data_IF_815707899451
#
_entry.id   IF_815707899451
#
_cell.length_a   1.000
_cell.length_b   1.000
_cell.length_c   1.000
_cell.angle_alpha   90.00
_cell.angle_beta   90.00
_cell.angle_gamma   90.00
#
_symmetry.space_group_name_H-M   'P 1'
#
loop_
_entity.id
_entity.type
_entity.pdbx_description
1 polymer ?
#
# COMPACT_ATOMS: atom_id res chain seq x y z
N UNK A 1 11.11 31.73 86.02
CA UNK A 1 10.38 33.17 85.45
C UNK A 1 11.29 34.49 84.81
N UNK A 2 11.26 34.96 84.05
CA UNK A 2 11.16 34.07 82.08
C UNK A 2 12.04 33.95 81.53
N UNK A 3 12.74 32.80 80.70
CA UNK A 3 13.60 32.67 79.56
C UNK A 3 13.45 33.20 78.00
N UNK A 4 12.70 34.53 78.24
CA UNK A 4 12.72 34.79 76.93
C UNK A 4 13.51 36.06 76.52
N UNK A 5 13.84 37.39 77.39
CA UNK A 5 14.35 37.92 76.96
C UNK A 5 15.95 37.92 76.46
N UNK A 6 16.50 36.92 77.47
CA UNK A 6 18.46 36.54 77.19
C UNK A 6 18.86 36.03 75.66
N UNK A 7 17.55 35.84 74.70
CA UNK A 7 17.73 34.80 73.59
C UNK A 7 17.66 36.07 72.10
N UNK A 8 17.56 37.41 72.81
CA UNK A 8 17.20 38.13 71.47
C UNK A 8 19.14 39.32 71.38
N UNK A 9 19.70 39.07 72.15
CA UNK A 9 21.15 39.64 72.23
C UNK A 9 22.03 38.96 71.87
N UNK A 10 21.71 37.55 71.08
CA UNK A 10 22.85 36.80 70.83
C UNK A 10 22.77 36.55 69.17
N UNK A 11 21.69 37.21 68.35
CA UNK A 11 21.69 36.93 67.26
C UNK A 11 22.47 38.12 66.06
N UNK A 12 22.27 39.27 67.17
CA UNK A 12 23.08 40.67 66.07
C UNK A 12 24.67 40.79 65.83
N UNK A 13 25.22 39.56 65.95
CA UNK A 13 26.68 39.72 66.54
C UNK A 13 27.52 38.95 65.07
N UNK A 14 26.72 38.40 64.41
CA UNK A 14 27.44 36.95 63.69
C UNK A 14 27.15 37.21 62.14
N UNK A 15 27.35 38.56 61.29
CA UNK A 15 27.66 38.81 60.12
C UNK A 15 29.17 38.34 60.01
N UNK A 16 29.66 37.66 59.33
CA UNK A 16 31.10 36.70 58.42
C UNK A 16 30.46 36.16 57.29
N UNK A 17 30.85 36.99 56.20
CA UNK A 17 30.60 36.55 54.92
C UNK A 17 31.52 35.34 54.31
N UNK A 18 31.01 34.20 53.72
CA UNK A 18 31.80 33.26 52.85
C UNK A 18 30.86 33.30 51.87
N UNK A 19 31.12 33.49 50.63
CA UNK A 19 30.61 32.51 49.52
C UNK A 19 30.99 30.88 49.22
N UNK A 20 29.60 30.10 48.01
CA UNK A 20 29.12 29.61 47.40
C UNK A 20 28.15 28.45 47.66
N UNK A 21 28.12 28.07 46.32
CA UNK A 21 27.03 27.12 45.40
C UNK A 21 25.57 26.78 45.90
N UNK A 22 24.70 26.37 45.18
CA UNK A 22 23.36 26.45 44.61
C UNK A 22 22.99 25.27 45.13
N UNK A 23 21.88 24.76 45.89
CA UNK A 23 21.38 23.87 46.49
C UNK A 23 19.62 24.38 46.36
N UNK A 24 18.75 23.75 45.54
CA UNK A 24 17.58 24.09 45.17
C UNK A 24 16.76 23.06 46.37
N UNK A 25 16.13 23.27 47.39
CA UNK A 25 15.38 22.69 48.33
C UNK A 25 13.80 23.06 47.72
N UNK A 26 12.99 22.34 48.20
CA UNK A 26 11.98 22.19 47.68
C UNK A 26 11.29 22.76 48.80
N UNK A 27 10.31 23.79 48.37
CA UNK A 27 9.12 24.12 49.83
C UNK A 27 7.23 23.82 48.56
N UNK A 28 7.11 23.04 49.41
CA UNK A 28 5.40 22.26 49.56
C UNK A 28 4.55 23.46 49.40
N UNK A 29 3.61 23.87 48.04
CA UNK A 29 2.16 24.16 47.78
C UNK A 29 0.98 23.29 48.67
N UNK A 30 0.22 24.24 49.50
CA UNK A 30 -0.75 23.55 50.05
C UNK A 30 -1.87 22.72 48.66
N UNK A 31 -2.63 21.73 49.55
CA UNK A 31 -3.55 21.08 48.67
C UNK A 31 -5.08 21.75 48.16
N UNK A 32 -5.01 22.92 46.97
CA UNK A 32 -6.54 23.36 46.78
C UNK A 32 -6.48 23.16 45.09
N UNK A 33 -7.17 22.77 44.49
CA UNK A 33 -7.63 22.99 43.11
C UNK A 33 -6.61 22.95 42.12
N UNK A 34 -5.45 22.21 42.03
CA UNK A 34 -4.62 22.24 41.12
C UNK A 34 -4.44 20.96 40.02
N UNK A 35 -5.37 20.50 39.72
CA UNK A 35 -6.00 19.13 38.73
C UNK A 35 -6.49 19.51 37.81
N UNK A 36 -6.96 21.04 37.17
CA UNK A 36 -7.73 21.18 35.92
C UNK A 36 -6.64 21.86 35.09
N UNK A 37 -5.54 22.62 35.73
CA UNK A 37 -4.79 23.76 35.31
C UNK A 37 -3.43 22.87 34.46
N UNK A 38 -3.21 21.64 35.17
CA UNK A 38 -2.44 20.84 34.57
C UNK A 38 -2.35 19.84 33.76
N UNK A 39 -3.85 19.50 33.35
CA UNK A 39 -4.11 18.86 32.53
C UNK A 39 -4.59 20.12 31.36
N UNK A 40 -4.93 21.11 31.17
CA UNK A 40 -5.26 21.73 30.08
C UNK A 40 -3.36 22.00 29.53
N UNK A 41 -2.65 22.02 30.46
CA UNK A 41 -1.35 22.52 29.30
C UNK A 41 -1.02 21.16 28.90
N UNK A 42 -1.19 19.69 29.62
CA UNK A 42 -0.48 18.43 29.37
C UNK A 42 -1.52 18.48 27.46
N UNK A 43 -2.85 18.96 27.29
CA UNK A 43 -3.03 18.85 26.15
C UNK A 43 -3.06 20.16 24.93
N UNK A 44 -2.77 21.14 25.60
CA UNK A 44 -1.82 22.01 24.96
C UNK A 44 -0.53 21.55 23.85
N UNK A 45 0.26 21.21 24.91
CA UNK A 45 1.27 20.80 24.85
C UNK A 45 1.55 19.48 23.85
N UNK A 46 0.76 18.74 23.74
CA UNK A 46 0.26 17.17 22.62
C UNK A 46 0.36 17.86 21.48
N UNK A 47 -0.71 19.03 21.18
CA UNK A 47 -1.42 19.87 20.14
C UNK A 47 0.21 20.60 19.78
N UNK A 48 1.02 21.43 20.67
CA UNK A 48 1.97 22.24 19.98
C UNK A 48 2.99 21.42 19.63
N UNK A 49 3.49 20.06 20.14
CA UNK A 49 4.03 18.71 19.31
C UNK A 49 3.67 18.84 17.88
N UNK A 50 1.98 17.78 17.96
CA UNK A 50 1.56 17.35 16.57
C UNK A 50 1.81 18.72 15.25
N UNK A 51 1.73 20.25 15.82
CA UNK A 51 1.46 21.17 14.39
C UNK A 51 2.98 21.58 14.40
N UNK A 52 3.93 21.49 15.83
CA UNK A 52 5.65 21.99 14.90
C UNK A 52 6.65 20.46 15.13
N UNK A 53 5.84 19.41 14.49
CA UNK A 53 6.70 17.90 14.40
C UNK A 53 7.73 18.37 13.07
N UNK A 54 8.71 18.24 13.39
CA UNK A 54 9.78 18.58 12.40
C UNK A 54 9.93 16.48 12.41
N UNK A 55 10.35 16.02 11.20
CA UNK A 55 10.91 14.75 11.15
C UNK A 55 12.28 15.24 11.05
N UNK A 56 12.84 13.74 11.89
CA UNK A 56 14.62 14.42 12.02
C UNK A 56 15.16 13.83 10.41
N UNK A 57 16.16 14.83 9.97
CA UNK A 57 16.56 14.31 8.85
C UNK A 57 17.79 13.74 8.76
N UNK A 58 17.79 12.23 8.72
CA UNK A 58 19.32 11.17 8.74
C UNK A 58 20.29 11.92 8.13
N UNK A 59 20.57 13.13 6.90
CA UNK A 59 21.06 14.12 6.42
C UNK A 59 22.12 14.78 7.28
N UNK A 60 21.62 14.53 8.63
CA UNK A 60 22.56 15.97 9.87
C UNK A 60 23.54 14.22 10.69
N UNK A 61 23.56 13.36 10.13
CA UNK A 61 24.33 12.72 10.70
C UNK A 61 23.94 11.61 11.47
N UNK A 62 24.68 10.49 12.00
CA UNK A 62 23.92 9.77 12.81
C UNK A 62 24.00 10.13 14.28
N UNK A 63 22.32 10.58 15.14
CA UNK A 63 22.33 10.73 16.31
C UNK A 63 23.45 10.28 17.09
N UNK A 64 23.71 11.11 17.88
CA UNK A 64 24.53 10.66 19.40
C UNK A 64 23.66 10.62 20.55
N UNK A 65 22.63 10.77 20.71
CA UNK A 65 21.53 10.60 21.17
C UNK A 65 20.01 10.37 20.83
N UNK A 66 18.92 9.62 20.67
CA UNK A 66 17.35 9.03 20.92
C UNK A 66 16.77 10.18 21.17
N UNK A 67 16.96 10.89 22.51
CA UNK A 67 15.96 12.36 23.00
C UNK A 67 15.74 13.30 21.70
N UNK A 68 16.21 13.58 20.76
CA UNK A 68 16.13 14.55 19.98
C UNK A 68 15.16 14.23 18.78
N UNK A 69 15.05 12.77 18.70
CA UNK A 69 14.57 11.58 17.60
C UNK A 69 12.76 11.28 18.04
N UNK A 70 12.81 11.28 18.90
CA UNK A 70 11.96 10.27 20.07
C UNK A 70 11.37 11.20 20.73
N UNK A 71 10.70 12.71 20.39
CA UNK A 71 10.30 13.35 20.85
C UNK A 71 8.76 13.11 22.01
N UNK A 72 8.15 12.19 21.15
CA UNK A 72 6.57 11.61 21.70
C UNK A 72 6.92 10.70 22.77
N UNK A 73 8.17 9.72 22.60
CA UNK A 73 8.50 9.12 23.95
C UNK A 73 8.75 9.82 25.50
N UNK A 74 9.52 10.96 25.31
CA UNK A 74 9.67 12.06 26.20
C UNK A 74 8.40 12.04 26.74
N UNK A 75 7.20 12.03 25.97
CA UNK A 75 5.87 12.67 26.60
C UNK A 75 5.08 11.71 27.12
N UNK A 76 5.24 10.46 26.79
CA UNK A 76 4.63 9.07 27.11
C UNK A 76 4.01 9.42 28.08
N UNK A 77 4.43 9.70 29.63
CA UNK A 77 4.15 9.96 30.71
C UNK A 77 2.67 10.34 30.52
N UNK A 78 2.67 11.66 30.64
CA UNK A 78 1.96 12.90 30.11
C UNK A 78 0.48 12.50 28.99
N UNK A 79 0.96 11.92 27.80
CA UNK A 79 0.19 10.91 27.41
C UNK A 79 -0.69 10.05 27.81
N UNK A 80 -0.25 9.60 28.86
CA UNK A 80 -0.62 8.30 29.80
C UNK A 80 -1.89 8.95 30.56
N UNK A 81 -1.59 10.07 31.20
CA UNK A 81 -2.14 10.82 31.81
C UNK A 81 -3.41 11.13 31.42
N UNK A 82 -3.20 11.94 29.75
CA UNK A 82 -4.18 12.30 29.15
C UNK A 82 -5.42 11.41 28.81
N UNK A 83 -5.00 10.15 28.50
CA UNK A 83 -6.18 8.72 28.54
C UNK A 83 -7.16 9.17 29.63
N UNK A 84 -6.54 9.53 30.43
CA UNK A 84 -7.29 8.82 31.80
C UNK A 84 -8.63 9.95 31.79
N UNK A 85 -8.06 10.87 31.41
CA UNK A 85 -8.87 12.32 30.77
C UNK A 85 -10.30 12.06 29.98
N UNK A 86 -11.70 11.95 30.49
CA UNK A 86 -12.74 11.63 29.57
C UNK A 86 -13.40 12.32 28.67
N UNK A 87 -12.22 13.22 27.87
CA UNK A 87 -13.03 14.40 27.14
C UNK A 87 -12.99 13.96 25.43
N UNK A 88 -13.92 14.33 24.72
CA UNK A 88 -14.22 13.94 23.23
C UNK A 88 -12.38 15.04 22.55
N UNK A 89 -12.51 15.77 22.78
CA UNK A 89 -11.24 16.61 22.27
C UNK A 89 -10.13 15.84 22.97
N UNK A 90 -9.53 15.39 23.79
CA UNK A 90 -8.60 14.32 24.27
C UNK A 90 -8.33 13.25 22.58
N UNK A 91 -9.66 12.42 22.50
CA UNK A 91 -9.65 11.34 21.69
C UNK A 91 -9.34 11.94 20.19
N UNK A 92 -9.78 13.24 19.56
CA UNK A 92 -9.22 13.92 18.48
C UNK A 92 -7.66 14.45 18.13
N UNK A 93 -7.04 14.64 19.47
CA UNK A 93 -5.60 14.85 19.46
C UNK A 93 -4.79 13.97 19.33
N UNK A 94 -5.21 12.42 20.38
CA UNK A 94 -4.41 11.85 20.26
C UNK A 94 -4.40 10.51 19.24
N UNK A 95 -5.48 10.63 18.26
CA UNK A 95 -5.69 10.47 17.10
C UNK A 95 -5.08 11.19 16.02
N UNK A 96 -4.68 12.24 15.83
CA UNK A 96 -3.86 13.39 15.30
C UNK A 96 -2.25 13.12 15.69
N UNK A 97 -1.86 12.57 16.77
CA UNK A 97 -0.71 12.35 17.66
C UNK A 97 -0.05 10.78 16.49
N UNK A 98 -1.21 9.38 16.49
CA UNK A 98 -1.07 8.74 15.56
C UNK A 98 -0.07 8.45 14.74
N UNK A 99 -0.13 9.10 13.38
CA UNK A 99 0.71 9.17 12.41
C UNK A 99 2.04 9.32 12.92
N UNK A 100 2.84 10.58 13.61
CA UNK A 100 3.72 11.14 14.36
C UNK A 100 4.33 9.99 14.84
N UNK A 101 3.77 9.56 15.46
CA UNK A 101 4.14 7.94 16.32
C UNK A 101 4.89 7.25 15.39
N UNK A 102 3.76 6.89 14.69
CA UNK A 102 4.58 6.00 13.32
C UNK A 102 5.46 6.27 12.58
N UNK A 103 5.82 7.59 12.40
CA UNK A 103 6.72 8.58 11.30
C UNK A 103 8.68 8.35 12.41
N UNK A 104 7.96 8.52 14.19
CA UNK A 104 9.45 8.33 14.84
C UNK A 104 9.58 6.79 14.61
N UNK A 105 8.58 6.15 14.72
CA UNK A 105 8.49 4.08 14.90
C UNK A 105 9.62 3.68 13.58
N UNK A 106 9.05 4.49 12.00
CA UNK A 106 9.98 4.09 10.86
C UNK A 106 11.29 5.25 10.97
N UNK A 107 11.41 6.17 11.27
CA UNK A 107 12.79 6.79 11.65
C UNK A 107 13.79 6.30 12.50
N UNK A 108 13.16 5.92 13.69
CA UNK A 108 13.81 5.21 14.43
C UNK A 108 14.30 3.52 13.77
N UNK A 109 13.38 2.80 13.35
CA UNK A 109 13.86 1.51 12.55
C UNK A 109 14.83 2.19 11.39
N UNK A 110 14.77 2.70 10.43
CA UNK A 110 15.81 3.41 9.84
C UNK A 110 17.54 3.52 10.43
N UNK A 111 17.42 4.33 11.54
CA UNK A 111 18.82 4.01 12.13
C UNK A 111 18.96 3.33 12.75
N UNK A 112 18.51 1.86 13.06
CA UNK A 112 18.69 0.57 13.71
C UNK A 112 18.55 -0.35 12.71
N UNK A 113 18.31 0.22 11.62
CA UNK A 113 18.79 -0.87 10.55
C UNK A 113 20.14 -0.27 9.77
N UNK A 114 20.06 0.97 9.88
CA UNK A 114 21.64 1.02 9.45
C UNK A 114 23.19 0.78 10.45
N UNK A 115 22.30 1.00 11.85
CA UNK A 115 23.65 0.41 12.96
C UNK A 115 23.83 -1.26 12.14
N UNK A 116 22.64 -1.95 11.95
CA UNK A 116 22.51 -3.40 12.00
C UNK A 116 23.60 -4.27 10.67
N UNK A 117 23.12 -2.92 9.35
CA UNK A 117 23.98 -3.47 8.16
C UNK A 117 25.07 -3.86 7.92
N UNK A 118 25.90 -3.59 9.06
CA UNK A 118 27.40 -3.73 8.52
C UNK A 118 27.11 -5.44 9.33
N UNK A 119 26.14 -5.81 9.75
CA UNK A 119 26.05 -7.16 11.01
C UNK A 119 25.39 -8.21 9.70
N UNK A 120 23.84 -7.65 9.52
CA UNK A 120 23.02 -8.24 8.77
C UNK A 120 22.30 -7.41 7.58
N UNK A 121 23.12 -7.11 6.36
CA UNK A 121 22.50 -6.13 5.25
C UNK A 121 21.22 -6.73 5.22
N UNK A 122 20.86 -8.18 4.78
CA UNK A 122 19.92 -8.41 4.46
C UNK A 122 18.44 -8.59 5.64
N UNK A 123 18.45 -8.07 6.70
CA UNK A 123 17.58 -8.58 7.22
C UNK A 123 16.50 -7.19 6.99
N UNK A 124 16.62 -5.85 6.56
CA UNK A 124 15.79 -5.21 6.31
C UNK A 124 15.04 -5.47 5.25
N UNK A 125 15.33 -6.32 4.21
CA UNK A 125 14.95 -6.20 3.16
C UNK A 125 14.11 -7.74 3.14
N UNK A 126 14.20 -8.39 4.19
CA UNK A 126 13.32 -9.28 4.74
C UNK A 126 12.39 -9.35 5.89
N UNK A 127 12.54 -8.29 6.64
CA UNK A 127 11.16 -8.03 7.69
C UNK A 127 10.97 -6.28 7.75
N UNK A 128 10.15 -6.28 7.14
CA UNK A 128 9.85 -4.66 6.90
C UNK A 128 9.33 -3.99 8.26
N UNK A 129 8.68 -4.94 9.41
CA UNK A 129 7.94 -4.58 10.16
C UNK A 129 8.43 -4.21 11.24
N UNK A 130 8.57 -2.76 11.97
CA UNK A 130 9.62 -2.66 12.79
C UNK A 130 9.76 -2.65 14.05
N UNK A 131 8.76 -3.51 14.67
CA UNK A 131 8.47 -3.97 16.12
C UNK A 131 8.85 -5.24 15.48
N UNK A 132 8.48 -6.09 14.54
CA UNK A 132 9.56 -7.42 14.57
C UNK A 132 10.95 -7.39 14.21
N UNK A 133 11.59 -6.50 13.44
CA UNK A 133 12.92 -6.21 13.54
C UNK A 133 13.62 -6.14 14.84
N UNK A 134 13.03 -4.96 15.24
CA UNK A 134 13.91 -4.82 16.87
C UNK A 134 13.95 -6.13 17.54
N UNK A 135 12.85 -7.08 17.76
CA UNK A 135 12.54 -7.90 18.54
C UNK A 135 14.00 -9.08 17.97
N UNK A 136 14.03 -8.92 16.73
CA UNK A 136 14.81 -9.82 16.45
C UNK A 136 15.83 -9.57 16.20
N UNK A 137 16.60 -8.18 16.20
CA UNK A 137 17.92 -7.49 16.64
C UNK A 137 18.22 -8.04 17.96
N UNK A 138 17.19 -8.06 18.85
CA UNK A 138 17.42 -7.89 20.71
C UNK A 138 17.92 -9.51 20.73
N UNK A 139 17.21 -10.25 20.00
CA UNK A 139 17.47 -11.30 20.46
C UNK A 139 18.94 -12.18 19.64
N UNK A 140 19.01 -11.66 18.45
CA UNK A 140 20.61 -11.37 17.74
C UNK A 140 22.14 -11.08 18.91
N UNK A 141 21.70 -9.82 19.48
CA UNK A 141 22.14 -9.82 20.18
C UNK A 141 22.52 -10.10 21.82
N UNK A 142 21.25 -10.69 22.50
CA UNK A 142 21.16 -11.43 23.79
C UNK A 142 21.60 -12.57 23.92
N UNK A 143 21.23 -13.32 23.09
CA UNK A 143 21.32 -15.01 22.90
C UNK A 143 22.69 -15.24 22.03
N UNK A 144 22.94 -16.47 22.94
CA UNK A 144 24.66 -17.10 21.87
C UNK A 144 24.33 -17.82 21.34
N UNK A 145 23.16 -18.79 21.74
CA UNK A 145 23.08 -19.99 20.92
C UNK A 145 21.92 -18.88 19.97
N UNK A 146 22.26 -18.79 18.78
CA UNK A 146 21.46 -18.22 17.55
C UNK A 146 20.92 -19.16 17.13
N UNK A 147 19.71 -19.95 17.95
CA UNK A 147 18.38 -20.65 17.21
C UNK A 147 17.49 -20.21 17.40
N UNK A 148 17.00 -19.81 16.03
CA UNK A 148 16.21 -18.93 15.09
C UNK A 148 14.22 -19.88 15.72
N UNK A 149 14.89 -20.95 15.84
CA UNK A 149 13.25 -21.92 16.33
C UNK A 149 12.78 -21.00 17.44
N UNK A 150 13.44 -20.30 18.76
CA UNK A 150 12.98 -19.78 19.86
C UNK A 150 12.38 -18.70 19.64
N UNK A 151 12.05 -17.97 18.33
CA UNK A 151 11.50 -17.15 17.75
C UNK A 151 10.33 -17.79 17.30
N UNK A 152 10.06 -18.77 17.32
CA UNK A 152 8.08 -19.59 17.29
C UNK A 152 7.35 -18.71 17.92
N UNK A 153 6.22 -18.48 17.26
CA UNK A 153 5.02 -17.04 17.60
C UNK A 153 5.20 -15.61 17.42
N UNK A 154 6.79 -15.29 17.08
CA UNK A 154 7.06 -13.72 16.56
C UNK A 154 7.38 -13.82 15.36
N UNK A 155 7.57 -14.71 14.10
CA UNK A 155 7.20 -14.82 12.98
C UNK A 155 6.95 -15.62 12.56
N UNK A 156 6.40 -15.79 11.29
CA UNK A 156 5.53 -16.97 10.67
C UNK A 156 6.61 -18.12 9.78
N UNK A 157 6.09 -19.17 10.02
CA UNK A 157 7.30 -20.73 9.64
C UNK A 157 8.10 -19.95 8.48
N UNK A 158 7.10 -19.40 7.47
CA UNK A 158 7.48 -19.02 5.93
C UNK A 158 8.88 -18.36 6.37
N UNK A 159 8.75 -17.23 7.21
CA UNK A 159 9.73 -16.06 7.65
C UNK A 159 11.24 -16.03 8.24
N UNK A 160 10.59 -17.34 9.25
CA UNK A 160 11.51 -18.37 9.93
C UNK A 160 12.61 -18.80 8.91
N UNK A 161 12.12 -19.48 8.26
CA UNK A 161 12.90 -20.18 6.88
C UNK A 161 13.62 -19.34 5.96
N UNK A 162 12.93 -18.07 5.50
CA UNK A 162 13.73 -17.00 4.49
C UNK A 162 14.77 -16.61 5.32
N UNK A 163 14.83 -15.80 7.17
CA UNK A 163 15.79 -15.66 7.98
C UNK A 163 16.61 -16.64 8.28
N UNK A 164 16.47 -17.93 8.17
CA UNK A 164 17.48 -19.14 8.37
C UNK A 164 18.30 -18.88 7.19
N UNK A 165 17.85 -18.98 6.10
CA UNK A 165 18.71 -19.13 4.67
C UNK A 165 19.10 -17.89 4.48
N UNK A 166 19.13 -16.79 4.77
CA UNK A 166 20.04 -15.35 4.69
C UNK A 166 21.10 -15.24 5.48
N UNK A 167 20.47 -15.92 6.93
CA UNK A 167 21.61 -16.21 7.87
C UNK A 167 23.16 -16.96 7.67
N UNK A 168 22.37 -18.07 6.95
CA UNK A 168 23.68 -18.67 5.87
C UNK A 168 24.62 -18.21 5.35
N UNK A 169 24.16 -16.80 4.60
CA UNK A 169 24.42 -16.31 3.43
C UNK A 169 25.70 -15.08 3.53
N UNK A 170 24.27 -14.45 4.93
CA UNK A 170 24.86 -12.98 4.58
C UNK A 170 24.86 -12.24 6.13
N UNK A 171 24.96 -13.49 7.23
CA UNK A 171 25.41 -12.75 8.43
C UNK A 171 27.03 -12.85 8.58
N UNK A 172 27.29 -11.54 8.98
CA UNK A 172 28.76 -11.61 9.57
C UNK A 172 28.69 -11.87 11.10
N UNK A 173 29.61 -12.96 11.12
CA UNK A 173 29.83 -13.20 12.93
C UNK A 173 30.63 -12.45 12.95
N UNK A 174 31.54 -12.13 12.18
CA UNK A 174 32.82 -11.45 13.09
C UNK A 174 33.03 -10.07 13.45
N UNK A 175 32.31 -9.09 12.51
CA UNK A 175 31.52 -7.79 13.01
C UNK A 175 31.17 -7.44 13.80
N UNK A 176 31.49 -7.50 14.95
CA UNK A 176 30.98 -6.84 16.43
C UNK A 176 30.91 -5.54 16.36
N UNK A 177 29.68 -4.96 16.77
CA UNK A 177 29.57 -3.54 16.99
C UNK A 177 30.46 -2.84 17.86
N UNK A 178 30.70 -1.70 17.36
CA UNK A 178 31.55 -0.56 18.91
C UNK A 178 30.38 -1.15 19.77
N UNK A 179 31.09 -0.56 21.39
CA UNK A 179 30.27 -0.21 21.98
C UNK A 179 29.19 0.55 22.55
N UNK A 180 29.56 1.93 21.86
CA UNK A 180 28.66 2.62 21.86
C UNK A 180 27.13 2.32 20.76
N UNK A 181 27.86 2.13 19.74
CA UNK A 181 27.00 1.46 18.44
C UNK A 181 25.97 0.46 19.23
N UNK A 182 26.24 -0.20 20.34
CA UNK A 182 25.72 -1.32 20.38
C UNK A 182 24.34 -0.61 22.08
N UNK A 183 25.03 0.10 22.82
CA UNK A 183 24.21 0.89 23.48
C UNK A 183 23.38 1.81 23.01
N UNK A 184 23.39 2.85 21.57
CA UNK A 184 22.78 2.92 20.87
C UNK A 184 20.98 2.26 20.42
N UNK A 185 22.06 0.95 19.67
CA UNK A 185 21.04 -0.01 19.20
C UNK A 185 19.99 -0.29 20.62
N UNK A 186 20.28 -0.88 21.54
CA UNK A 186 19.43 -1.15 22.56
C UNK A 186 18.44 0.18 22.89
N UNK A 187 19.06 1.29 23.11
CA UNK A 187 17.71 2.51 23.07
C UNK A 187 17.12 2.26 21.96
N UNK A 188 17.35 2.30 20.42
CA UNK A 188 16.46 2.11 19.54
C UNK A 188 15.85 0.87 19.71
N UNK A 189 15.86 -0.15 20.10
CA UNK A 189 15.06 -1.19 20.28
C UNK A 189 14.19 -0.75 21.87
N UNK A 190 14.41 -0.46 22.74
CA UNK A 190 13.59 0.03 24.01
C UNK A 190 12.47 1.33 23.15
N UNK A 191 12.91 2.23 22.65
CA UNK A 191 12.26 2.90 21.96
C UNK A 191 11.52 3.12 21.00
N UNK A 192 11.34 1.90 20.48
CA UNK A 192 10.37 1.07 19.53
C UNK A 192 9.56 0.17 19.77
N UNK A 193 9.69 -0.34 21.18
CA UNK A 193 9.02 -1.14 22.01
C UNK A 193 8.26 -0.40 23.14
N UNK A 194 8.22 0.65 23.35
CA UNK A 194 7.89 1.99 24.36
C UNK A 194 6.56 2.60 23.40
N UNK A 195 7.08 3.45 22.25
CA UNK A 195 6.20 3.84 21.32
C UNK A 195 4.95 3.03 20.55
N UNK A 196 5.66 1.54 20.52
CA UNK A 196 4.76 0.65 19.88
C UNK A 196 3.21 0.39 21.25
N UNK A 197 4.00 0.01 22.07
CA UNK A 197 3.10 -0.29 23.43
C UNK A 197 2.25 1.22 23.83
N UNK A 198 2.27 2.69 23.31
CA UNK A 198 2.06 3.64 23.54
C UNK A 198 0.85 4.04 22.33
N UNK A 199 1.16 2.91 21.29
CA UNK A 199 0.32 2.61 19.84
C UNK A 199 -0.48 2.20 20.08
N UNK A 200 -0.55 1.14 21.24
CA UNK A 200 -1.58 0.40 21.16
C UNK A 200 -2.57 0.70 22.33
N UNK A 201 -1.95 1.19 23.37
CA UNK A 201 -3.09 2.11 24.24
C UNK A 201 -3.94 3.15 23.73
N UNK A 202 -3.02 3.88 22.79
CA UNK A 202 -3.90 4.98 22.40
C UNK A 202 -5.10 4.64 21.47
N UNK A 203 -5.23 3.18 20.64
CA UNK A 203 -5.92 2.63 19.63
C UNK A 203 -6.95 1.69 21.05
N UNK A 204 -6.53 1.52 21.59
CA UNK A 204 -7.95 1.15 22.83
C UNK A 204 -8.42 2.08 23.29
N UNK A 205 -7.93 3.05 23.72
CA UNK A 205 -8.53 4.16 23.88
C UNK A 205 -9.73 4.90 22.92
N UNK A 206 -9.40 5.16 21.84
CA UNK A 206 -10.19 5.61 20.64
C UNK A 206 -11.07 4.84 20.77
N UNK A 207 -10.46 3.42 20.59
CA UNK A 207 -12.18 2.32 19.95
C UNK A 207 -12.86 2.23 21.20
N UNK A 208 -12.67 2.37 22.48
CA UNK A 208 -14.03 2.75 23.56
C UNK A 208 -14.57 4.03 23.61
N UNK A 209 -14.61 5.16 22.75
CA UNK A 209 -15.03 6.36 22.50
C UNK A 209 -15.18 6.76 21.31
N UNK A 210 -14.97 6.07 20.15
CA UNK A 210 -14.89 6.12 19.01
C UNK A 210 -16.71 6.60 18.59
N UNK A 211 -17.45 6.35 19.17
CA UNK A 211 -19.19 6.46 19.00
C UNK A 211 -19.56 7.41 19.54
N UNK A 212 -18.95 8.51 20.14
CA UNK A 212 -19.08 9.71 20.61
C UNK A 212 -18.76 10.90 19.18
N UNK A 213 -17.71 10.50 18.87
CA UNK A 213 -16.56 10.79 17.79
C UNK A 213 -17.26 10.51 16.11
N UNK A 214 -17.61 9.77 15.98
CA UNK A 214 -17.69 8.83 14.72
C UNK A 214 -18.96 8.28 14.59
N UNK A 215 -19.91 8.66 15.17
CA UNK A 215 -21.66 7.08 15.30
C UNK A 215 -21.75 6.50 14.32
N UNK A 216 -21.38 7.27 12.66
CA UNK A 216 -21.95 6.57 11.63
C UNK A 216 -21.36 5.76 10.89
N UNK A 217 -20.17 6.08 11.15
CA UNK A 217 -18.40 5.13 10.66
C UNK A 217 -18.71 3.62 11.77
N UNK A 218 -18.78 4.03 13.11
CA UNK A 218 -19.05 2.70 14.01
C UNK A 218 -19.72 1.89 13.67
N UNK A 219 -21.13 2.65 13.38
CA UNK A 219 -22.27 1.55 13.21
C UNK A 219 -22.16 1.06 11.68
N UNK A 220 -21.19 1.34 10.81
CA UNK A 220 -21.09 1.09 10.14
C UNK A 220 -20.10 -0.64 9.58
N UNK A 221 -18.75 -0.56 10.56
CA UNK A 221 -18.14 -1.10 10.28
C UNK A 221 -17.53 -1.80 11.86
N UNK A 222 -17.84 -1.00 12.74
CA UNK A 222 -17.45 -1.42 14.35
C UNK A 222 -16.63 -0.68 14.79
N UNK A 223 -16.85 -0.49 15.94
CA UNK A 223 -15.53 0.34 16.42
C UNK A 223 -14.11 0.23 16.71
N UNK A 224 -13.75 -1.07 16.19
CA UNK A 224 -12.47 -1.39 16.54
C UNK A 224 -11.86 -0.78 15.17
N UNK A 225 -12.34 -1.05 13.99
CA UNK A 225 -11.88 -1.16 12.69
C UNK A 225 -12.10 0.36 12.22
N UNK A 226 -13.16 0.95 12.75
CA UNK A 226 -13.10 2.85 12.63
C UNK A 226 -12.54 3.16 13.25
N UNK A 227 -11.63 2.75 14.54
CA UNK A 227 -10.87 3.51 15.56
C UNK A 227 -9.49 2.98 15.19
N UNK A 228 -9.08 2.09 14.50
CA UNK A 228 -8.13 1.84 13.50
C UNK A 228 -7.83 2.13 12.10
N UNK A 229 -9.13 3.29 11.33
CA UNK A 229 -9.04 3.82 10.18
C UNK A 229 -8.92 5.44 10.90
N UNK A 230 -9.22 6.11 11.58
CA UNK A 230 -9.14 6.66 12.04
C UNK A 230 -7.53 7.11 12.96
N UNK A 231 -7.14 5.99 13.54
CA UNK A 231 -5.72 6.71 13.80
C UNK A 231 -4.62 6.24 12.84
N UNK A 232 -4.91 5.82 11.64
CA UNK A 232 -3.92 4.92 11.06
C UNK A 232 -4.10 6.63 9.61
N UNK A 233 -4.67 7.22 9.43
CA UNK A 233 -4.73 8.51 8.96
C UNK A 233 -4.09 9.68 9.69
N UNK A 234 -5.11 9.82 10.75
CA UNK A 234 -4.65 10.71 11.71
C UNK A 234 -5.85 11.96 12.16
N UNK A 235 -6.71 11.44 12.23
CA UNK A 235 -8.24 11.81 12.77
C UNK A 235 -9.38 12.00 11.52
N UNK A 236 -10.71 12.55 12.08
CA UNK A 236 -11.44 12.16 11.02
C UNK A 236 -11.67 12.99 9.79
N UNK A 237 -11.01 14.60 10.05
CA UNK A 237 -11.11 15.28 9.33
C UNK A 237 -10.17 14.71 7.97
N UNK A 238 -9.11 14.72 8.14
CA UNK A 238 -8.04 13.34 7.40
C UNK A 238 -8.68 12.59 6.59
N UNK A 239 -9.17 11.58 7.35
CA UNK A 239 -10.13 10.42 6.63
C UNK A 239 -11.20 11.18 6.04
N UNK A 240 -11.45 11.87 5.80
CA UNK A 240 -12.89 12.70 5.09
C UNK A 240 -12.62 13.27 3.72
N UNK A 241 -11.12 13.60 3.88
CA UNK A 241 -10.39 13.66 3.23
C UNK A 241 -10.16 12.99 1.48
N UNK A 242 -10.09 11.56 2.27
CA UNK A 242 -9.58 10.70 1.43
C UNK A 242 -10.75 9.79 0.78
N UNK A 243 -10.01 9.76 -0.46
CA UNK A 243 -10.92 9.27 -0.92
C UNK A 243 -11.38 7.79 -1.44
N UNK A 244 -12.11 6.97 -1.55
CA UNK A 244 -13.16 5.48 -1.37
C UNK A 244 -11.80 4.68 -1.97
N UNK A 245 -11.13 4.86 -3.02
CA UNK A 245 -9.89 3.95 -3.70
C UNK A 245 -8.94 3.89 -2.50
N UNK A 246 -8.71 4.56 -1.95
CA UNK A 246 -7.35 4.30 -1.07
C UNK A 246 -7.91 4.14 0.05
N UNK A 247 -9.00 4.11 0.61
CA UNK A 247 -9.16 3.37 2.10
C UNK A 247 -9.08 2.09 1.58
N UNK A 248 -9.10 1.22 0.97
CA UNK A 248 -9.04 -0.41 0.71
C UNK A 248 -7.70 -0.58 1.14
N UNK A 249 -6.88 0.20 0.96
CA UNK A 249 -5.01 -0.04 1.24
C UNK A 249 -4.62 0.62 2.70
N UNK A 250 -5.55 1.09 3.24
CA UNK A 250 -5.39 1.80 4.78
C UNK A 250 -4.95 0.20 5.75
N UNK A 251 -4.21 0.46 6.01
CA UNK A 251 -3.82 -1.09 6.88
C UNK A 251 -2.84 -1.89 6.71
N UNK A 252 -2.82 -1.61 5.26
CA UNK A 252 -1.76 -3.31 4.22
C UNK A 252 -0.78 -3.23 5.02
N UNK A 253 0.30 -3.81 4.85
CA UNK A 253 1.57 -3.65 5.08
C UNK A 253 2.18 -3.71 3.85
N UNK A 254 3.63 -3.43 3.94
CA UNK A 254 4.08 -2.72 2.57
C UNK A 254 4.40 -4.57 1.90
N UNK A 255 4.01 -4.36 0.68
CA UNK A 255 4.24 -5.84 0.03
C UNK A 255 5.61 -5.70 -0.03
N UNK A 256 6.19 -7.41 -0.32
CA UNK A 256 7.84 -7.76 -0.11
C UNK A 256 7.53 -8.61 -1.75
N UNK A 257 8.58 -8.53 -2.63
CA UNK A 257 8.62 -8.99 -3.95
C UNK A 257 8.44 -10.29 -3.87
N UNK A 258 9.30 -11.19 -2.74
CA UNK A 258 9.23 -12.49 -2.49
C UNK A 258 7.56 -13.40 -1.55
N UNK A 259 7.18 -12.15 -1.45
CA UNK A 259 5.67 -13.06 -0.71
C UNK A 259 4.75 -13.39 -1.88
N UNK A 260 3.84 -14.18 -1.48
CA UNK A 260 2.62 -14.57 -3.05
C UNK A 260 1.91 -13.99 -2.22
N UNK A 261 1.74 -12.86 -2.87
CA UNK A 261 0.66 -11.99 -2.88
C UNK A 261 -0.88 -12.19 -3.87
N UNK A 262 -1.18 -13.33 -4.42
CA UNK A 262 -2.16 -13.88 -4.96
C UNK A 262 -2.97 -14.82 -4.42
N UNK A 263 -4.15 -14.53 -4.04
CA UNK A 263 -5.32 -15.44 -3.26
C UNK A 263 -6.03 -15.85 -4.25
N UNK A 264 -7.29 -16.67 -3.85
CA UNK A 264 -8.29 -17.56 -4.33
C UNK A 264 -9.46 -16.14 -4.94
N UNK A 265 -9.03 -14.93 -3.54
CA UNK A 265 -10.13 -14.08 -2.84
C UNK A 265 -9.98 -12.99 -4.31
N UNK A 266 -9.10 -12.64 -5.02
CA UNK A 266 -8.68 -12.03 -6.21
C UNK A 266 -8.30 -10.14 -5.72
N UNK A 267 -8.38 -10.36 -3.71
CA UNK A 267 -8.40 -8.39 -3.40
C UNK A 267 -6.62 -8.58 -3.34
N UNK A 268 -6.27 -7.99 -3.86
CA UNK A 268 -4.76 -7.30 -3.84
C UNK A 268 -4.54 -6.39 -3.00
N UNK A 269 -5.68 -5.50 -2.32
CA UNK A 269 -5.36 -4.28 -1.27
C UNK A 269 -6.15 -5.32 0.08
N UNK A 270 -5.31 -5.67 0.98
CA UNK A 270 -5.62 -5.98 2.35
C UNK A 270 -5.54 -5.48 3.57
N UNK A 271 -6.11 -4.41 3.75
CA UNK A 271 -6.08 -3.00 4.67
C UNK A 271 -7.02 -3.80 5.76
N UNK A 272 -7.69 -2.72 6.55
CA UNK A 272 -8.28 -2.96 8.08
C UNK A 272 -9.55 -3.09 7.61
N UNK A 273 -10.23 -2.51 6.47
CA UNK A 273 -11.32 -2.74 6.29
C UNK A 273 -11.99 -3.94 5.87
N UNK A 274 -10.56 -4.74 4.95
CA UNK A 274 -11.12 -6.02 4.63
C UNK A 274 -11.00 -7.07 5.60
N UNK A 275 -10.30 -6.73 7.03
CA UNK A 275 -10.54 -7.71 7.82
C UNK A 275 -12.06 -7.37 8.85
N UNK A 276 -12.70 -6.81 8.21
CA UNK A 276 -14.10 -6.45 8.70
C UNK A 276 -15.34 -7.96 8.80
N UNK A 277 -15.96 -7.99 9.84
CA UNK A 277 -17.16 -8.93 9.82
C UNK A 277 -18.01 -8.96 8.81
N UNK A 278 -18.57 -8.03 8.29
CA UNK A 278 -18.84 -7.56 6.74
C UNK A 278 -18.09 -8.34 5.75
N UNK A 279 -17.10 -8.53 5.44
CA UNK A 279 -16.04 -9.44 3.99
C UNK A 279 -16.04 -10.34 5.12
N UNK A 280 -15.12 -10.94 6.04
CA UNK A 280 -14.90 -11.91 6.24
C UNK A 280 -15.76 -12.91 6.30
N UNK A 281 -17.13 -12.39 6.87
CA UNK A 281 -18.13 -13.68 6.85
C UNK A 281 -18.83 -13.99 5.01
N UNK A 282 -18.33 -13.31 3.90
CA UNK A 282 -18.77 -13.82 2.66
C UNK A 282 -18.04 -14.36 2.22
N UNK A 283 -18.42 -15.03 1.12
CA UNK A 283 -17.63 -16.17 0.32
C UNK A 283 -16.66 -15.40 -0.58
N UNK A 284 -15.18 -16.33 -0.80
CA UNK A 284 -14.01 -15.74 -1.15
C UNK A 284 -14.21 -15.07 -2.75
N UNK A 285 -15.15 -15.33 -2.99
CA UNK A 285 -15.59 -15.41 -4.54
C UNK A 285 -16.32 -13.57 -4.33
N UNK A 286 -17.03 -13.05 -3.32
CA UNK A 286 -17.90 -12.01 -3.49
C UNK A 286 -16.98 -11.25 -2.94
N UNK A 287 -15.67 -11.25 -2.05
CA UNK A 287 -14.94 -10.23 -0.83
C UNK A 287 -14.31 -9.08 -1.27
N UNK A 288 -14.06 -9.37 -2.88
CA UNK A 288 -13.60 -7.97 -3.55
C UNK A 288 -14.54 -6.94 -3.30
N UNK A 289 -15.83 -7.77 -4.12
CA UNK A 289 -16.79 -6.89 -4.56
C UNK A 289 -17.37 -5.73 -3.21
N UNK A 290 -17.29 -7.19 -2.38
CA UNK A 290 -17.65 -6.49 -0.38
C UNK A 290 -16.68 -5.42 -0.36
N UNK A 291 -15.38 -5.33 -0.27
CA UNK A 291 -14.47 -4.64 -0.32
C UNK A 291 -14.58 -3.16 -0.55
N UNK A 292 -15.03 -2.98 -2.03
CA UNK A 292 -15.26 -1.50 -2.73
C UNK A 292 -16.80 -0.81 -2.58
N UNK A 293 -17.40 -1.99 -1.90
CA UNK A 293 -19.03 -1.38 -1.70
C UNK A 293 -18.87 -0.71 -0.38
N UNK A 294 -18.21 -1.47 0.15
CA UNK A 294 -17.61 -1.12 1.90
C UNK A 294 -17.35 0.08 2.33
N UNK A 295 -15.66 -0.01 1.62
CA UNK A 295 -14.76 1.60 1.42
C UNK A 295 -15.99 2.97 0.67
N UNK A 296 -16.74 2.64 -0.42
CA UNK A 296 -17.78 3.91 -0.66
C UNK A 296 -18.68 4.44 0.53
N UNK A 297 -19.17 3.84 1.61
CA UNK A 297 -20.17 3.28 2.01
C UNK A 297 -19.22 4.39 3.22
N UNK A 298 -18.43 3.58 3.64
CA UNK A 298 -17.05 4.51 5.04
C UNK A 298 -16.53 5.77 4.25
N UNK A 299 -16.67 6.20 3.44
CA UNK A 299 -16.23 7.00 2.75
C UNK A 299 -17.30 8.09 2.77
N UNK A 300 -18.46 8.03 2.64
CA UNK A 300 -19.60 8.92 3.09
C UNK A 300 -19.88 8.91 4.80
N UNK A 301 -19.50 7.90 5.03
CA UNK A 301 -19.90 7.62 6.53
C UNK A 301 -18.93 8.96 7.27
N UNK A 302 -17.70 8.83 6.77
CA UNK A 302 -16.49 9.60 7.57
C UNK A 302 -17.08 11.35 7.21
N UNK A 303 -17.54 11.60 6.01
CA UNK A 303 -17.85 12.84 5.87
C UNK A 303 -18.94 13.31 6.75
N UNK A 304 -19.67 12.72 6.82
CA UNK A 304 -21.22 12.53 7.34
C UNK A 304 -21.05 13.34 9.12
N UNK A 305 -19.88 11.73 9.48
CA UNK A 305 -19.65 12.17 11.22
C UNK A 305 -18.93 13.59 10.95
N UNK A 306 -17.75 13.74 10.15
CA UNK A 306 -16.83 15.19 10.25
C UNK A 306 -18.34 16.54 10.09
N UNK A 307 -18.64 16.10 9.16
CA UNK A 307 -19.72 17.39 9.19
C UNK A 307 -20.47 17.37 10.33
N UNK A 308 -20.74 16.25 11.42
CA UNK A 308 -21.74 16.16 12.65
C UNK A 308 -22.78 16.80 12.02
N UNK A 309 -23.58 16.39 11.13
CA UNK A 309 -25.22 16.12 10.42
C UNK A 309 -26.10 15.26 11.20
N UNK A 310 -25.39 14.20 11.55
CA UNK A 310 -26.57 12.79 12.34
C UNK A 310 -25.53 11.98 13.30
N UNK A 311 -25.91 12.73 14.48
CA UNK A 311 -25.10 12.18 15.81
C UNK A 311 -25.53 10.70 16.01
N UNK A 312 -26.90 10.46 15.39
CA UNK A 312 -27.39 9.08 15.83
C UNK A 312 -27.13 7.83 15.32
N UNK A 313 -26.11 8.10 15.07
CA UNK A 313 -25.93 6.79 14.08
C UNK A 313 -26.77 5.60 13.04
N UNK A 314 -27.59 6.75 12.76
CA UNK A 314 -28.97 6.18 11.91
C UNK A 314 -28.43 5.77 10.34
N UNK A 315 -27.66 6.66 9.85
CA UNK A 315 -27.27 6.77 8.78
C UNK A 315 -26.46 5.53 7.92
N UNK A 316 -25.89 5.39 9.72
CA UNK A 316 -24.61 3.90 9.78
C UNK A 316 -25.07 2.97 9.15
N UNK A 317 -26.30 2.79 10.09
CA UNK A 317 -27.20 1.73 10.25
C UNK A 317 -28.04 1.44 9.12
N UNK A 318 -28.32 2.56 8.39
CA UNK A 318 -28.96 2.84 7.23
C UNK A 318 -28.11 2.20 5.73
N UNK A 319 -26.96 2.22 5.84
CA UNK A 319 -25.96 1.72 4.87
C UNK A 319 -25.48 0.28 4.93
N UNK A 320 -25.44 0.31 6.33
CA UNK A 320 -24.98 -1.33 6.70
C UNK A 320 -26.22 -2.58 6.14
N UNK A 321 -27.18 -2.05 6.44
CA UNK A 321 -28.56 -2.30 5.73
C UNK A 321 -28.62 -2.91 4.16
N UNK A 322 -27.97 -1.82 3.46
CA UNK A 322 -28.10 -1.44 2.03
C UNK A 322 -27.29 -2.25 1.43
N UNK A 323 -25.60 -2.27 2.20
CA UNK A 323 -24.77 -3.02 2.22
C UNK A 323 -24.78 -4.63 2.13
N UNK A 324 -25.52 -5.21 3.43
CA UNK A 324 -26.09 -6.64 3.70
C UNK A 324 -26.91 -6.64 2.39
N UNK A 325 -28.34 -6.14 1.55
CA UNK A 325 -28.76 -6.64 1.28
C UNK A 325 -28.71 -6.35 -0.11
N UNK A 326 -27.23 -6.00 -0.60
CA UNK A 326 -26.61 -6.04 -1.55
C UNK A 326 -25.71 -7.26 -1.93
N UNK A 327 -24.79 -7.37 -0.83
CA UNK A 327 -23.98 -8.91 -0.53
C UNK A 327 -24.98 -10.23 -0.84
N UNK A 328 -25.99 -10.02 -0.07
CA UNK A 328 -27.35 -10.92 -0.30
C UNK A 328 -27.68 -11.45 -1.96
N UNK A 329 -27.57 -10.21 -2.87
CA UNK A 329 -28.09 -10.35 -4.26
C UNK A 329 -27.24 -10.68 -4.73
N UNK A 330 -25.63 -10.67 -4.93
CA UNK A 330 -24.37 -11.39 -5.49
C UNK A 330 -24.22 -12.70 -5.05
N UNK A 331 -25.01 -13.47 -3.84
CA UNK A 331 -24.61 -14.31 -3.62
C UNK A 331 -26.18 -15.19 -4.32
N UNK A 332 -27.13 -14.71 -4.70
CA UNK A 332 -27.98 -15.13 -5.46
C UNK A 332 -27.06 -15.48 -6.74
N UNK A 333 -27.30 -17.02 -7.11
CA UNK A 333 -27.01 -16.94 -8.74
C UNK A 333 -28.45 -16.36 -9.66
N UNK A 334 -27.72 -16.05 -10.70
CA UNK A 334 -28.50 -15.63 -11.75
C UNK A 334 -29.51 -16.25 -11.96
N UNK A 335 -31.23 -16.13 -12.42
CA UNK A 335 -31.81 -17.04 -12.64
C UNK A 335 -31.96 -18.24 -14.06
N UNK A 336 -32.06 -19.15 -14.21
CA UNK A 336 -31.61 -20.04 -15.11
C UNK A 336 -32.31 -19.58 -16.40
N UNK A 337 -32.01 -19.22 -17.46
CA UNK A 337 -32.68 -19.16 -18.67
C UNK A 337 -32.99 -20.19 -19.14
N UNK A 338 -34.01 -20.49 -19.65
CA UNK A 338 -34.43 -21.80 -20.79
C UNK A 338 -33.66 -21.98 -21.62
N UNK A 339 -33.50 -22.86 -22.29
CA UNK A 339 -32.20 -23.46 -23.51
C UNK A 339 -32.97 -22.70 -24.47
N UNK A 340 -31.87 -21.97 -25.30
CA UNK A 340 -32.66 -21.25 -26.59
C UNK A 340 -33.00 -22.10 -27.59
N UNK A 341 -34.03 -22.94 -27.70
CA UNK A 341 -34.10 -23.68 -29.03
C UNK A 341 -32.99 -23.38 -30.51
N UNK A 342 -32.66 -23.87 -31.14
CA UNK A 342 -32.29 -23.89 -32.26
C UNK A 342 -32.89 -23.29 -33.84
N UNK A 343 -32.58 -21.88 -34.48
CA UNK A 343 -33.33 -22.01 -35.30
C UNK A 343 -34.21 -22.72 -36.49
N UNK A 344 -34.59 -22.78 -37.03
CA UNK A 344 -35.07 -24.37 -37.76
C UNK A 344 -34.27 -24.06 -38.74
N UNK A 345 -34.59 -25.22 -39.31
CA UNK A 345 -33.23 -25.35 -40.88
C UNK A 345 -34.19 -25.18 -42.16
N UNK A 346 -33.64 -23.79 -42.52
CA UNK A 346 -34.83 -22.75 -43.59
C UNK A 346 -33.88 -22.52 -44.74
N UNK A 347 -33.72 -23.14 -45.84
CA UNK A 347 -32.98 -22.67 -46.69
C UNK A 347 -33.38 -21.72 -47.25
N UNK A 348 -33.10 -20.52 -47.12
CA UNK A 348 -33.21 -19.44 -46.87
C UNK A 348 -32.58 -19.08 -48.45
N UNK A 349 -32.88 -18.56 -49.55
CA UNK A 349 -32.48 -17.84 -50.37
C UNK A 349 -31.62 -17.04 -50.07
N UNK A 350 -29.92 -17.11 -50.50
CA UNK A 350 -28.58 -16.55 -50.02
C UNK A 350 -28.80 -14.64 -51.00
N UNK A 351 -28.46 -14.05 -49.80
CA UNK A 351 -28.31 -12.53 -50.47
C UNK A 351 -26.85 -12.63 -51.30
N UNK A 352 -27.32 -12.49 -52.51
CA UNK A 352 -26.02 -11.99 -53.35
C UNK A 352 -25.64 -10.47 -53.39
N UNK A 353 -23.80 -10.73 -52.53
CA UNK A 353 -23.65 -9.11 -52.11
C UNK A 353 -22.10 -9.35 -52.70
N UNK A 354 -21.10 -8.52 -53.91
CA UNK A 354 -20.59 -8.68 -54.14
C UNK A 354 -19.28 -7.08 -53.71
N UNK A 355 -19.66 -5.92 -53.04
CA UNK A 355 -19.40 -5.10 -52.55
C UNK A 355 -17.89 -5.26 -52.68
N UNK A 356 -16.85 -3.96 -52.45
CA UNK A 356 -15.74 -4.18 -51.72
C UNK A 356 -15.52 -4.76 -50.10
N UNK A 357 -16.50 -3.60 -49.62
CA UNK A 357 -16.21 -4.19 -48.69
C UNK A 357 -16.43 -5.45 -47.77
N UNK A 358 -17.79 -6.14 -48.55
CA UNK A 358 -18.63 -7.51 -48.57
C UNK A 358 -17.28 -8.27 -48.69
N UNK A 359 -17.04 -7.88 -50.39
CA UNK A 359 -15.35 -8.85 -50.83
C UNK A 359 -14.44 -8.80 -49.82
N UNK A 360 -13.73 -8.24 -49.02
CA UNK A 360 -12.75 -7.82 -48.39
C UNK A 360 -13.00 -9.14 -46.72
N UNK A 361 -14.39 -8.81 -46.67
CA UNK A 361 -14.85 -9.83 -45.48
C UNK A 361 -14.81 -11.03 -46.38
N UNK A 362 -15.19 -11.35 -46.98
CA UNK A 362 -15.36 -13.06 -47.40
C UNK A 362 -14.31 -13.37 -47.76
N UNK A 363 -13.33 -12.84 -48.44
CA UNK A 363 -12.25 -12.78 -48.43
C UNK A 363 -11.11 -13.79 -47.26
N UNK A 364 -11.67 -13.28 -45.96
CA UNK A 364 -11.08 -14.23 -45.05
C UNK A 364 -11.41 -15.45 -44.49
N UNK A 365 -12.70 -15.56 -45.09
CA UNK A 365 -12.59 -17.10 -45.18
C UNK A 365 -13.33 -17.71 -46.15
N UNK A 366 -12.70 -17.38 -47.41
CA UNK A 366 -12.48 -17.93 -48.70
C UNK A 366 -11.33 -18.50 -48.94
N UNK A 367 -11.30 -19.66 -49.18
CA UNK A 367 -9.89 -20.49 -49.69
C UNK A 367 -8.95 -19.30 -50.96
N UNK A 368 -7.67 -19.35 -50.80
CA UNK A 368 -7.19 -18.62 -51.28
C UNK A 368 -6.88 -18.92 -52.51
N UNK A 369 -6.48 -18.33 -53.65
CA UNK A 369 -6.40 -19.32 -55.21
C UNK A 369 -5.10 -20.15 -54.59
N UNK A 370 -3.55 -19.93 -53.87
CA UNK A 370 -2.84 -20.75 -53.62
C UNK A 370 -3.42 -22.15 -53.03
N UNK A 371 -3.95 -21.94 -52.28
CA UNK A 371 -5.02 -22.95 -51.27
C UNK A 371 -5.74 -23.99 -52.11
N UNK A 372 -6.54 -23.35 -53.29
CA UNK A 372 -7.21 -24.38 -54.34
C UNK A 372 -6.35 -24.86 -54.96
N UNK A 373 -5.18 -24.39 -55.51
CA UNK A 373 -4.09 -24.51 -56.17
C UNK A 373 -3.20 -26.07 -55.41
N UNK A 374 -3.36 -25.90 -54.09
CA UNK A 374 -2.79 -26.76 -53.54
C UNK A 374 -3.73 -28.06 -53.83
N UNK A 375 -5.05 -28.06 -53.03
CA UNK A 375 -6.17 -28.95 -53.44
C UNK A 375 -6.01 -29.65 -54.74
N UNK A 376 -5.67 -29.14 -56.04
CA UNK A 376 -5.58 -30.06 -56.82
C UNK A 376 -4.28 -30.70 -56.68
N UNK A 377 -4.32 -32.06 -57.05
CA UNK A 377 -3.35 -33.21 -57.66
C UNK A 377 -3.17 -32.85 -58.48
N UNK A 378 -2.02 -33.49 -59.20
CA UNK A 378 -1.63 -33.85 -61.02
C UNK A 378 -1.87 -35.21 -60.95
N UNK A 379 -2.48 -35.91 -61.94
CA UNK A 379 -2.81 -37.17 -62.04
C UNK A 379 -1.43 -37.85 -62.80
N UNK A 380 -1.45 -38.83 -61.91
CA UNK A 380 -0.24 -40.07 -62.72
C UNK A 380 1.18 -39.69 -61.96
N UNK A 381 1.40 -38.62 -61.46
CA UNK A 381 2.65 -38.05 -60.81
C UNK A 381 3.03 -37.92 -59.33
N UNK A 382 3.60 -38.62 -58.47
CA UNK A 382 4.03 -38.05 -56.91
C UNK A 382 3.85 -36.84 -56.60
N UNK A 383 2.94 -36.59 -55.21
CA UNK A 383 3.26 -35.09 -55.18
C UNK A 383 4.38 -34.39 -54.10
N UNK A 384 4.80 -33.38 -54.57
CA UNK A 384 5.27 -32.88 -53.55
C UNK A 384 4.81 -32.49 -52.54
N UNK A 385 5.70 -33.11 -51.77
CA UNK A 385 5.46 -32.43 -49.83
C UNK A 385 6.83 -32.22 -49.66
N UNK A 386 6.27 -30.97 -48.41
CA UNK A 386 7.31 -30.37 -47.54
C UNK A 386 7.38 -30.90 -45.86
N UNK A 387 8.03 -31.18 -45.26
CA UNK A 387 8.27 -31.91 -44.20
C UNK A 387 7.55 -30.66 -42.86
N UNK A 388 6.23 -30.65 -42.52
CA UNK A 388 6.43 -29.29 -41.27
C UNK A 388 7.39 -29.61 -40.16
N UNK A 389 7.10 -28.55 -39.21
CA UNK A 389 8.20 -28.92 -38.30
C UNK A 389 7.90 -29.70 -37.18
N UNK A 390 6.68 -29.83 -37.57
CA UNK A 390 5.68 -31.17 -36.68
C UNK A 390 6.09 -32.75 -37.20
N UNK A 391 6.86 -32.91 -38.28
CA UNK A 391 7.35 -34.26 -38.84
C UNK A 391 6.05 -34.57 -39.82
N UNK A 392 5.21 -33.84 -40.19
CA UNK A 392 3.62 -34.88 -40.91
C UNK A 392 4.18 -33.48 -42.37
N UNK A 393 4.12 -34.91 -43.30
CA UNK A 393 4.43 -34.49 -44.80
C UNK A 393 3.07 -33.46 -45.56
N UNK A 394 3.23 -32.17 -45.63
CA UNK A 394 2.06 -31.81 -46.36
C UNK A 394 2.84 -31.24 -47.60
N UNK A 395 1.35 -31.99 -48.47
CA UNK A 395 1.08 -31.85 -49.76
C UNK A 395 0.85 -30.96 -50.52
N UNK A 396 1.99 -30.19 -51.40
CA UNK A 396 1.80 -28.90 -51.93
C UNK A 396 0.68 -29.06 -53.29
N UNK A 397 0.48 -30.55 -53.79
CA UNK A 397 -0.63 -30.36 -54.75
C UNK A 397 0.06 -29.79 -56.22
N UNK A 398 -0.81 -28.61 -56.77
CA UNK A 398 -0.39 -28.11 -58.41
C UNK A 398 0.49 -26.54 -57.68
N UNK A 399 0.31 -26.52 -56.43
CA UNK A 399 0.84 -24.98 -55.66
C UNK A 399 2.24 -24.47 -56.60
N UNK A 400 3.25 -25.70 -56.47
CA UNK A 400 4.63 -25.60 -56.53
C UNK A 400 5.04 -25.44 -58.19
N UNK A 401 3.65 -26.25 -59.35
CA UNK A 401 4.25 -26.76 -60.67
C UNK A 401 4.04 -25.55 -61.23
N UNK A 402 3.44 -24.39 -61.02
CA UNK A 402 3.13 -22.93 -61.37
C UNK A 402 4.07 -22.43 -60.91
N UNK A 403 5.39 -21.79 -61.80
CA UNK A 403 6.13 -20.80 -61.49
C UNK A 403 5.18 -19.39 -61.38
N UNK A 404 4.81 -19.44 -60.46
CA UNK A 404 3.78 -18.34 -59.71
C UNK A 404 4.70 -17.72 -58.20
N UNK A 405 5.78 -16.87 -58.84
CA UNK A 405 6.32 -15.90 -58.68
C UNK A 405 5.39 -14.56 -57.81
N UNK A 406 4.19 -15.58 -58.01
CA UNK A 406 2.90 -14.09 -57.27
C UNK A 406 3.18 -14.18 -55.98
N UNK A 407 2.99 -13.18 -55.27
CA UNK A 407 2.96 -12.48 -53.67
C UNK A 407 1.51 -12.57 -53.40
N UNK A 408 1.16 -14.13 -52.29
CA UNK A 408 0.03 -14.32 -51.95
C UNK A 408 -0.55 -12.80 -51.22
N UNK A 409 -1.61 -12.72 -51.89
CA UNK A 409 -2.22 -11.43 -50.89
C UNK A 409 -2.34 -11.21 -49.54
N UNK A 410 -1.44 -10.47 -49.22
CA UNK A 410 -1.58 -10.01 -47.61
C UNK A 410 -2.82 -10.33 -46.95
N UNK A 411 -3.73 -9.87 -47.96
CA UNK A 411 -5.33 -9.58 -46.88
C UNK A 411 -6.01 -10.44 -46.02
N UNK A 412 -5.31 -12.15 -46.19
CA UNK A 412 -5.51 -13.13 -45.32
C UNK A 412 -4.89 -13.30 -44.29
N UNK A 413 -3.59 -12.39 -43.72
CA UNK A 413 -3.04 -12.22 -42.35
C UNK A 413 -4.04 -12.59 -41.26
N UNK A 414 -3.44 -13.16 -40.37
CA UNK A 414 -4.27 -13.60 -39.42
C UNK A 414 -3.99 -11.69 -38.38
N UNK A 415 -5.47 -11.14 -37.91
CA UNK A 415 -5.26 -9.78 -37.38
C UNK A 415 -5.45 -10.14 -35.95
N UNK A 416 -5.07 -9.65 -35.00
CA UNK A 416 -5.90 -9.31 -33.44
C UNK A 416 -7.12 -9.27 -33.27
N UNK A 417 -7.60 -9.91 -32.56
CA UNK A 417 -8.94 -9.56 -31.77
C UNK A 417 -9.29 -7.90 -31.29
N UNK A 418 -9.79 -7.11 -31.26
CA UNK A 418 -9.86 -6.32 -30.62
C UNK A 418 -9.84 -5.79 -29.08
N UNK A 419 -10.20 -6.98 -28.30
CA UNK A 419 -9.51 -7.23 -26.92
C UNK A 419 -8.12 -7.06 -26.82
N UNK A 420 -7.57 -8.04 -27.52
CA UNK A 420 -6.08 -8.22 -27.40
C UNK A 420 -5.16 -7.12 -28.27
N UNK A 421 -6.07 -6.58 -29.00
CA UNK A 421 -5.27 -5.52 -29.66
C UNK A 421 -5.71 -3.75 -28.52
N UNK A 422 -6.11 -3.97 -27.76
CA UNK A 422 -6.35 -2.75 -26.73
C UNK A 422 -5.65 -3.57 -25.76
N UNK A 423 -5.29 -4.77 -25.96
CA UNK A 423 -4.55 -5.39 -23.98
C UNK A 423 -2.86 -4.97 -24.51
N UNK A 424 -2.94 -5.30 -25.81
CA UNK A 424 -1.32 -5.15 -26.63
C UNK A 424 -0.72 -3.75 -26.66
N UNK A 425 -1.86 -2.92 -26.96
CA UNK A 425 -1.64 -1.24 -26.65
C UNK A 425 -1.77 -0.24 -25.30
N UNK A 426 -2.45 -1.32 -24.39
CA UNK A 426 -1.81 -0.54 -22.85
C UNK A 426 -0.63 -1.02 -22.66
N UNK A 427 -0.34 -2.25 -22.98
CA UNK A 427 0.94 -2.84 -22.43
C UNK A 427 1.77 -1.85 -22.99
N UNK A 428 1.82 -1.65 -24.52
CA UNK A 428 2.97 -0.53 -24.48
C UNK A 428 3.29 0.72 -24.19
N UNK A 429 1.58 1.54 -24.16
CA UNK A 429 1.98 2.72 -22.81
C UNK A 429 2.34 2.21 -21.68
N UNK A 430 2.23 1.34 -21.14
CA UNK A 430 2.97 0.97 -19.66
C UNK A 430 4.61 1.11 -19.92
N UNK A 431 4.46 0.47 -21.02
CA UNK A 431 6.23 0.22 -21.31
C UNK A 431 6.49 1.36 -21.80
N UNK A 432 6.18 2.40 -22.57
CA UNK A 432 6.84 3.42 -22.68
C UNK A 432 6.84 4.74 -21.81
N UNK A 433 6.00 4.58 -20.39
CA UNK A 433 5.72 5.50 -19.64
C UNK A 433 6.92 4.36 -18.51
N UNK A 434 7.17 3.44 -18.52
CA UNK A 434 7.99 2.86 -17.57
C UNK A 434 9.64 3.49 -18.07
N UNK A 435 9.41 3.32 -19.27
CA UNK A 435 11.09 3.85 -20.01
C UNK A 435 10.96 5.36 -19.61
N UNK A 436 10.25 5.96 -20.08
CA UNK A 436 10.07 7.42 -19.77
C UNK A 436 10.05 8.18 -18.17
N UNK A 437 10.08 7.49 -17.39
CA UNK A 437 9.83 7.63 -15.96
C UNK A 437 11.27 7.22 -15.12
N UNK A 438 11.86 6.34 -15.67
CA UNK A 438 13.64 6.16 -15.09
C UNK A 438 14.69 6.67 -15.82
N UNK A 439 15.02 8.08 -15.60
CA UNK A 439 15.98 8.79 -15.44
C UNK A 439 17.78 8.13 -16.12
N UNK A 440 17.64 6.45 -15.61
CA UNK A 440 18.77 5.79 -16.42
C UNK A 440 18.49 5.29 -18.04
N UNK A 441 17.20 6.02 -18.62
CA UNK A 441 16.98 5.18 -19.92
C UNK A 441 17.60 6.33 -20.57
N UNK A 442 17.83 7.34 -20.58
CA UNK A 442 18.29 8.43 -21.59
C UNK A 442 19.79 7.79 -22.10
N UNK A 443 20.33 7.19 -21.47
CA UNK A 443 21.55 6.55 -22.23
C UNK A 443 21.59 5.39 -23.20
N UNK A 444 19.72 5.09 -23.04
CA UNK A 444 19.43 3.66 -24.18
C UNK A 444 18.88 4.67 -25.34
N UNK A 445 18.48 6.54 -24.94
CA UNK A 445 18.17 6.91 -25.90
C UNK A 445 18.78 7.60 -26.91
N UNK A 446 19.99 7.57 -26.56
CA UNK A 446 21.38 8.25 -27.18
C UNK A 446 21.32 6.90 -29.07
N UNK A 447 20.69 7.75 -30.47
CA UNK A 447 20.77 7.02 -31.13
C UNK A 447 22.13 6.47 -31.14
N UNK A 448 22.39 5.35 -30.96
CA UNK A 448 23.61 4.56 -31.17
C UNK A 448 23.76 4.94 -32.81
N UNK A 449 24.88 5.53 -33.74
CA UNK A 449 24.70 5.29 -34.97
C UNK A 449 23.63 5.31 -36.04
N UNK A 450 23.84 6.95 -36.71
CA UNK A 450 22.68 6.63 -37.92
C UNK A 450 23.95 6.05 -38.79
N UNK A 451 23.52 4.47 -39.12
CA UNK A 451 24.39 4.21 -40.55
C UNK A 451 23.51 4.77 -41.03
N UNK A 452 23.83 4.94 -42.91
CA UNK A 452 22.98 5.83 -43.95
C UNK A 452 22.01 4.89 -44.35
N UNK A 453 21.19 5.09 -43.73
CA UNK A 453 19.79 4.24 -44.62
C UNK A 453 19.11 5.48 -45.06
N UNK A 454 18.96 4.93 -46.58
CA UNK A 454 18.38 5.79 -47.64
C UNK A 454 17.30 5.30 -47.68
N UNK A 455 16.16 5.31 -46.55
CA UNK A 455 14.83 5.47 -46.85
C UNK A 455 13.58 6.71 -46.67
N UNK A 456 13.13 6.93 -47.97
CA UNK A 456 12.44 8.07 -48.16
C UNK A 456 11.26 8.39 -46.27
N UNK A 457 11.83 9.58 -45.85
CA UNK A 457 10.82 9.24 -44.75
C UNK A 457 9.73 9.84 -45.08
N UNK A 458 8.42 9.17 -45.00
CA UNK A 458 7.28 8.65 -45.42
C UNK A 458 6.52 10.04 -44.45
N UNK A 459 6.26 11.26 -44.67
CA UNK A 459 5.96 12.24 -44.44
C UNK A 459 4.38 11.42 -43.70
N UNK A 460 4.44 11.83 -42.63
CA UNK A 460 2.91 11.59 -41.63
C UNK A 460 1.63 12.47 -42.51
N UNK A 461 0.95 11.54 -42.98
CA UNK A 461 -0.43 12.14 -43.73
C UNK A 461 -1.17 12.48 -42.07
N UNK A 462 -1.85 14.11 -42.65
CA UNK A 462 -2.30 14.91 -41.79
C UNK A 462 -3.92 14.11 -41.08
N UNK A 463 -3.86 13.69 -40.07
CA UNK A 463 -4.96 12.70 -39.74
C UNK A 463 -6.43 13.66 -39.80
N UNK A 464 -7.18 12.60 -40.66
CA UNK A 464 -8.62 13.15 -41.44
C UNK A 464 -9.42 13.90 -40.57
N UNK A 465 -9.05 13.89 -39.33
CA UNK A 465 -9.91 15.06 -38.51
C UNK A 465 -9.53 16.47 -38.32
N UNK A 466 -8.82 17.06 -38.66
CA UNK A 466 -8.72 18.22 -38.33
C UNK A 466 -8.80 19.69 -39.69
N UNK A 467 -9.90 19.10 -39.82
CA UNK A 467 -10.52 20.21 -40.75
C UNK A 467 -10.87 21.72 -40.28
N UNK A 468 -10.97 21.83 -38.85
CA UNK A 468 -11.27 22.60 -38.26
C UNK A 468 -10.14 23.39 -38.40
N UNK A 469 -8.98 23.25 -38.03
CA UNK A 469 -7.56 24.13 -38.24
C UNK A 469 -7.39 25.12 -38.94
N UNK A 470 -8.08 25.22 -40.51
CA UNK A 470 -7.76 25.95 -41.24
C UNK A 470 -8.80 27.19 -41.01
N UNK A 471 -9.74 27.46 -40.25
CA UNK A 471 -10.41 28.34 -39.50
C UNK A 471 -10.02 29.35 -38.93
N UNK A 472 -8.64 29.11 -37.98
CA UNK A 472 -8.08 29.39 -36.78
C UNK A 472 -7.01 30.59 -37.39
N UNK A 473 -6.60 30.63 -38.74
CA UNK A 473 -5.89 31.38 -39.30
C UNK A 473 -6.05 31.99 -40.17
N UNK A 474 -7.49 33.11 -40.00
CA UNK A 474 -7.71 34.35 -41.30
C UNK A 474 -8.07 35.52 -39.75
#
# INVERSE_FOLDING_TARGET
MDNDDLLKDLDEDLALEIETEDAIEVSGVKDADVNGTAKSNALEEVKSLVNNYKIYQLSEGMPRSLANVAKVNKLRIKIIQLMDSSNDATVMVLSQLQPTIQQEIEIVHKILARLYAQRFPELNSLIVVPHLYSRIVEFFETSESKDINQLDGVLNREQVLVVSMAMQTGFNQEKQLSKADRELLFECINTIADLTDLQAKIRAFVSSRIDGVAPNLAALVGSEVAALLISAVGGLSELCAVPSCNLASVGKTKYLSHETGVDETGVRQKGYIYQCDLIQNQPIQIRKSAQRMLCAKVSLATRVDAAKQAENGFLGLKWRQEVISKLEKLQDPPNVTNTKPLPVPEDKPKKKRAGRRFRKYKQQFQLSHTRQLQNRMEFGKAEQSVMDTFGEEIGMGMAKSLQATQPTPQNNSAKLRKSMKRRLENDVERAASFTSSDARSDFLNTPLLEGPSDQPQKKLKPNKNDWYLKHIQK
#
